data_IF_463460948322
#
_entry.id   IF_463460948322
#
_cell.length_a   1.000
_cell.length_b   1.000
_cell.length_c   1.000
_cell.angle_alpha   90.00
_cell.angle_beta   90.00
_cell.angle_gamma   90.00
#
_symmetry.space_group_name_H-M   'P 1'
#
loop_
_entity.id
_entity.type
_entity.pdbx_description
1 polymer ?
#
# COMPACT_ATOMS: atom_id res chain seq x y z
N UNK A 1 6.19 0.91 -10.34
CA UNK A 1 5.31 -0.07 -11.23
C UNK A 1 5.08 -1.21 -10.79
N UNK A 2 4.05 -1.71 -11.22
CA UNK A 2 4.14 -2.96 -10.98
C UNK A 2 5.18 -3.88 -11.58
N UNK A 3 5.83 -5.13 -10.84
CA UNK A 3 7.18 -5.81 -11.71
C UNK A 3 6.77 -6.64 -12.71
N UNK A 4 5.11 -6.99 -12.78
CA UNK A 4 4.78 -8.04 -14.02
C UNK A 4 5.02 -6.74 -15.72
N UNK A 5 4.11 -5.71 -15.07
CA UNK A 5 4.54 -4.10 -15.77
C UNK A 5 5.63 -4.02 -16.50
N UNK A 6 6.35 -3.71 -15.78
CA UNK A 6 8.37 -3.59 -15.69
C UNK A 6 8.65 -4.40 -16.66
N UNK A 7 8.27 -5.97 -16.91
CA UNK A 7 8.62 -6.84 -17.33
C UNK A 7 7.97 -6.93 -19.01
N UNK A 8 7.45 -5.88 -19.15
CA UNK A 8 6.51 -5.79 -20.71
C UNK A 8 5.49 -6.85 -20.42
N UNK A 9 4.94 -7.18 -19.36
CA UNK A 9 3.38 -7.84 -19.42
C UNK A 9 2.63 -7.93 -19.36
N UNK A 10 1.09 -8.26 -19.94
CA UNK A 10 -0.05 -7.64 -19.87
C UNK A 10 -0.24 -7.01 -18.61
N UNK A 11 -0.98 -6.00 -18.80
CA UNK A 11 -1.75 -4.63 -17.56
C UNK A 11 -2.77 -5.86 -16.92
N UNK A 12 -3.48 -5.80 -16.31
CA UNK A 12 -4.11 -6.57 -15.22
C UNK A 12 -4.57 -5.10 -13.99
N UNK A 13 -6.09 -5.75 -13.44
CA UNK A 13 -6.43 -4.93 -12.55
C UNK A 13 -5.06 -5.80 -11.32
N UNK A 14 -4.97 -6.44 -11.11
CA UNK A 14 -3.72 -6.90 -9.84
C UNK A 14 -2.39 -5.32 -9.97
N UNK A 15 -2.49 -4.89 -11.67
CA UNK A 15 -1.33 -3.83 -11.65
C UNK A 15 -1.70 -2.65 -11.11
N UNK A 16 -2.87 -2.38 -11.13
CA UNK A 16 -3.35 -1.04 -10.63
C UNK A 16 -3.55 -1.35 -8.37
N UNK A 17 -3.46 -2.48 -8.28
CA UNK A 17 -3.74 -2.52 -6.78
C UNK A 17 -1.90 -2.83 -6.26
N UNK A 18 -0.83 -2.87 -6.98
CA UNK A 18 0.34 -2.68 -6.97
C UNK A 18 0.31 -1.29 -6.97
N UNK A 19 -0.10 -0.44 -7.81
CA UNK A 19 0.10 0.76 -8.29
C UNK A 19 -0.41 1.59 -6.35
N UNK A 20 -1.46 1.26 -6.46
CA UNK A 20 -2.19 1.69 -4.93
C UNK A 20 -1.42 1.74 -3.60
N UNK A 21 -0.53 0.56 -3.66
CA UNK A 21 0.24 0.23 -2.54
C UNK A 21 1.41 1.33 -2.39
N UNK A 22 1.87 1.38 -3.68
CA UNK A 22 3.09 3.01 -3.80
C UNK A 22 2.09 4.43 -3.22
N UNK A 23 1.12 4.44 -3.69
CA UNK A 23 0.14 5.70 -3.06
C UNK A 23 0.01 5.33 -1.31
N UNK A 24 -0.68 4.30 -1.12
CA UNK A 24 -0.55 3.84 0.08
C UNK A 24 0.74 4.63 0.83
N UNK A 25 2.12 3.79 0.54
CA UNK A 25 3.34 4.28 1.16
C UNK A 25 3.50 5.61 1.05
N UNK A 26 3.08 6.14 0.06
CA UNK A 26 3.50 8.00 -0.13
C UNK A 26 2.95 8.39 0.91
N UNK A 27 1.68 8.32 1.29
CA UNK A 27 0.80 8.46 2.29
C UNK A 27 1.42 8.61 3.73
N UNK A 28 2.14 7.56 4.04
CA UNK A 28 2.90 7.38 4.92
C UNK A 28 4.20 7.92 5.28
N UNK A 29 4.89 8.17 4.26
CA UNK A 29 6.09 8.96 3.89
C UNK A 29 6.26 10.53 3.82
N UNK A 30 5.04 10.94 3.41
CA UNK A 30 5.31 11.87 2.74
C UNK A 30 6.39 12.20 1.51
N UNK A 31 6.63 11.36 0.65
CA UNK A 31 7.43 11.32 -0.34
C UNK A 31 7.39 10.32 -1.33
N UNK A 32 7.68 10.27 -2.78
CA UNK A 32 7.46 9.75 -3.95
C UNK A 32 8.33 8.05 -3.25
N UNK A 33 7.90 7.11 -3.47
CA UNK A 33 8.46 6.09 -3.65
C UNK A 33 10.01 6.30 -4.13
N UNK A 34 10.99 5.20 -3.38
CA UNK A 34 12.15 5.27 -4.01
C UNK A 34 13.01 6.53 -4.27
N UNK A 35 12.25 7.93 -4.16
CA UNK A 35 12.85 9.49 -4.35
C UNK A 35 14.44 9.72 -4.21
N UNK A 36 15.48 9.15 -2.91
CA UNK A 36 16.59 8.55 -2.89
C UNK A 36 17.48 7.93 -4.20
N UNK A 37 16.63 6.75 -4.74
CA UNK A 37 17.06 5.99 -5.93
C UNK A 37 17.34 6.60 -7.53
N UNK A 38 18.18 5.60 -8.23
CA UNK A 38 18.44 6.92 -9.18
C UNK A 38 16.82 6.07 -10.18
N UNK A 39 16.37 6.32 -11.15
CA UNK A 39 14.86 5.53 -11.78
C UNK A 39 15.52 4.74 -13.02
N UNK A 40 16.72 3.62 -13.01
CA UNK A 40 17.08 3.12 -13.74
C UNK A 40 16.74 1.39 -13.82
N UNK A 41 17.73 1.35 -14.88
CA UNK A 41 17.70 -0.16 -15.08
C UNK A 41 17.72 -1.12 -13.90
N UNK A 42 19.11 -0.86 -13.03
CA UNK A 42 18.92 -1.67 -12.11
C UNK A 42 17.70 -1.59 -10.80
N UNK A 43 17.48 -0.23 -10.69
CA UNK A 43 16.27 0.02 -9.81
C UNK A 43 15.14 -1.01 -10.16
N UNK A 44 14.46 -1.05 -11.69
CA UNK A 44 13.82 -1.75 -12.45
C UNK A 44 13.74 -3.30 -12.25
N UNK A 45 15.26 -4.12 -11.95
CA UNK A 45 15.88 -5.50 -11.66
C UNK A 45 15.45 -5.42 -10.31
N UNK A 46 15.78 -4.70 -9.23
CA UNK A 46 15.62 -5.05 -7.97
C UNK A 46 14.02 -4.84 -7.80
N UNK A 47 13.33 -4.22 -8.00
CA UNK A 47 11.99 -3.92 -7.82
C UNK A 47 11.40 -5.62 -8.50
N UNK A 48 11.98 -6.15 -9.92
CA UNK A 48 11.27 -7.48 -9.97
C UNK A 48 11.76 -8.29 -10.05
N UNK A 49 13.10 -8.60 -9.20
CA UNK A 49 13.66 -9.68 -8.67
C UNK A 49 13.03 -10.16 -6.72
N UNK A 50 11.84 -9.07 -6.59
CA UNK A 50 11.34 -9.05 -5.41
C UNK A 50 12.32 -8.33 -4.23
N UNK A 51 13.47 -8.27 -4.76
CA UNK A 51 14.65 -7.93 -3.60
C UNK A 51 14.54 -6.28 -2.79
N UNK A 52 13.48 -5.85 -3.89
CA UNK A 52 13.46 -4.18 -3.44
C UNK A 52 11.68 -3.57 -2.91
N UNK A 53 11.68 -2.73 -2.18
CA UNK A 53 10.52 -2.78 -1.66
C UNK A 53 10.92 -1.07 -0.49
N UNK A 54 10.29 -0.19 -0.49
CA UNK A 54 10.17 1.05 0.03
C UNK A 54 10.04 0.89 1.15
N UNK A 55 11.07 1.71 2.37
CA UNK A 55 11.25 0.82 3.88
C UNK A 55 9.90 1.27 4.73
N UNK A 56 9.27 0.67 5.16
CA UNK A 56 8.32 0.57 6.20
C UNK A 56 8.40 1.93 7.35
N UNK A 57 7.51 2.71 7.18
CA UNK A 57 8.13 4.08 7.93
C UNK A 57 7.26 3.63 9.39
N UNK A 58 8.33 4.15 10.28
CA UNK A 58 7.88 3.91 11.45
C UNK A 58 6.55 4.48 12.03
N UNK A 59 6.25 3.93 12.94
CA UNK A 59 4.70 4.68 13.68
C UNK A 59 3.05 4.16 12.63
N UNK A 60 3.99 3.77 11.41
CA UNK A 60 2.98 3.34 10.34
C UNK A 60 1.54 1.76 10.85
N UNK A 61 0.24 2.39 11.13
CA UNK A 61 -0.23 1.50 11.87
C UNK A 61 -0.49 -0.09 11.34
N UNK A 62 -0.08 -0.96 12.04
CA UNK A 62 -0.40 -2.78 11.62
C UNK A 62 -0.99 -2.89 10.62
N UNK A 63 -2.17 -2.51 10.91
CA UNK A 63 -2.86 -3.42 9.64
C UNK A 63 -3.12 -2.48 8.22
N UNK A 64 -2.47 -1.35 8.08
CA UNK A 64 -2.05 -0.68 7.31
C UNK A 64 -1.01 -0.89 6.33
N UNK A 65 0.27 -1.48 7.40
CA UNK A 65 1.39 -2.14 6.65
C UNK A 65 0.61 -3.32 6.11
N UNK A 66 0.27 -4.13 7.05
CA UNK A 66 -0.26 -5.56 6.47
C UNK A 66 -1.06 -5.48 4.80
N UNK A 67 -1.81 -4.45 4.90
CA UNK A 67 -2.76 -4.31 3.99
C UNK A 67 -2.09 -3.58 2.81
N UNK A 68 -0.99 -2.75 2.96
CA UNK A 68 0.28 -2.21 1.47
C UNK A 68 0.88 -3.06 1.03
N UNK A 69 1.03 -4.03 1.93
CA UNK A 69 2.16 -5.34 1.84
C UNK A 69 1.38 -6.35 1.01
N UNK A 70 0.69 -6.58 1.30
CA UNK A 70 -1.01 -7.72 0.65
C UNK A 70 -0.62 -7.27 -0.83
N UNK A 71 -1.37 -5.79 -1.23
CA UNK A 71 -1.04 -4.84 -2.68
C UNK A 71 0.10 -5.26 -3.35
N UNK A 72 1.45 -4.86 -2.57
CA UNK A 72 2.77 -5.00 -3.31
C UNK A 72 3.27 -6.49 -3.32
N UNK A 73 2.62 -7.42 -3.27
CA UNK A 73 3.03 -8.58 -3.47
C UNK A 73 3.58 -8.88 -4.87
N UNK A 74 4.51 -9.68 -4.63
CA UNK A 74 5.50 -10.00 -6.11
C UNK A 74 4.47 -10.95 -6.99
N UNK A 75 3.86 -11.61 -6.36
CA UNK A 75 2.92 -12.29 -6.96
C UNK A 75 1.64 -11.80 -7.30
N UNK A 76 1.09 -11.05 -8.50
CA UNK A 76 -0.09 -10.46 -8.89
C UNK A 76 -1.64 -11.55 -8.21
N UNK A 77 -1.77 -12.50 -8.31
CA UNK A 77 -2.77 -13.59 -7.69
C UNK A 77 -3.13 -13.56 -5.83
N UNK A 78 -1.66 -12.92 -5.18
CA UNK A 78 -1.71 -12.70 -4.22
C UNK A 78 -2.44 -11.46 -3.36
N UNK A 79 -2.53 -10.33 -4.38
CA UNK A 79 -3.17 -9.36 -4.23
C UNK A 79 -4.42 -9.10 -3.95
N UNK A 80 -4.99 -8.37 -3.38
CA UNK A 80 -6.43 -8.00 -3.02
C UNK A 80 -6.99 -7.41 -3.94
N UNK A 81 -8.48 -8.31 -4.42
CA UNK A 81 -9.10 -7.18 -5.39
C UNK A 81 -9.48 -5.82 -5.11
N UNK A 82 -10.44 -5.25 -6.20
CA UNK A 82 -10.29 -3.57 -5.70
C UNK A 82 -11.88 -3.63 -4.54
N UNK A 83 -12.66 -4.35 -4.48
CA UNK A 83 -13.57 -4.84 -4.03
C UNK A 83 -13.54 -5.36 -2.60
N UNK A 84 -12.04 -6.14 -2.55
CA UNK A 84 -11.48 -6.36 -0.62
C UNK A 84 -11.60 -5.08 0.06
N UNK A 85 -10.51 -4.90 -1.14
CA UNK A 85 -9.93 -3.29 -0.66
C UNK A 85 -11.00 -2.17 -0.05
N UNK A 86 -11.90 -2.33 -1.23
CA UNK A 86 -13.07 -1.63 -0.36
C UNK A 86 -13.88 -1.50 0.78
N UNK A 87 -13.77 -2.91 0.82
CA UNK A 87 -14.87 -3.78 1.82
C UNK A 87 -13.47 -2.73 2.98
N UNK A 88 -12.31 -3.69 3.37
CA UNK A 88 -11.46 -3.32 4.28
C UNK A 88 -11.43 -1.65 4.76
N UNK A 89 -11.13 -0.64 4.01
CA UNK A 89 -10.63 1.03 4.06
C UNK A 89 -12.57 1.25 4.48
N UNK A 90 -13.56 0.75 4.19
CA UNK A 90 -14.70 0.71 4.72
C UNK A 90 -14.99 0.78 5.87
N UNK A 91 -14.57 -0.46 6.26
CA UNK A 91 -14.39 -1.20 8.14
C UNK A 91 -13.40 -0.32 8.97
N UNK A 92 -12.32 0.27 8.37
CA UNK A 92 -12.09 1.34 8.65
C UNK A 92 -12.35 2.41 9.19
N UNK A 93 -12.44 3.04 7.99
CA UNK A 93 -13.27 4.08 8.13
C UNK A 93 -14.77 4.37 9.16
N UNK A 94 -15.11 3.17 8.92
CA UNK A 94 -16.69 3.10 10.15
C UNK A 94 -16.09 2.76 11.49
N UNK A 95 -14.90 2.50 11.84
CA UNK A 95 -14.54 2.06 13.06
C UNK A 95 -13.95 3.50 13.60
N UNK A 96 -13.05 4.21 12.71
CA UNK A 96 -12.80 5.60 13.08
C UNK A 96 -13.74 6.63 13.56
N UNK A 97 -14.91 6.96 12.51
CA UNK A 97 -15.98 7.81 12.66
C UNK A 97 -16.94 7.29 14.17
N UNK A 98 -16.96 5.67 14.31
CA UNK A 98 -17.83 5.21 15.67
C UNK A 98 -16.78 5.72 16.80
N UNK A 99 -15.78 5.70 16.70
CA UNK A 99 -14.59 6.23 17.59
C UNK A 99 -14.57 7.70 18.15
N UNK A 100 -14.81 8.71 17.68
CA UNK A 100 -15.15 10.16 17.19
C UNK A 100 -16.30 10.32 17.31
N UNK A 101 -17.44 9.52 17.24
CA UNK A 101 -18.79 9.67 17.72
C UNK A 101 -18.90 9.60 19.32
N UNK A 102 -18.23 8.79 19.92
CA UNK A 102 -18.64 8.39 21.25
C UNK A 102 -17.46 8.88 21.87
N UNK A 103 -16.59 9.26 21.82
CA UNK A 103 -15.29 10.13 22.73
C UNK A 103 -15.59 11.98 21.67
N UNK A 104 -16.80 12.25 21.31
CA UNK A 104 -17.34 13.50 21.00
C UNK A 104 -16.80 14.37 22.17
N UNK A 105 -17.04 14.34 23.20
CA UNK A 105 -17.04 15.31 24.54
C UNK A 105 -15.95 15.07 25.37
N UNK A 106 -15.05 14.92 24.38
CA UNK A 106 -13.45 14.76 24.74
C UNK A 106 -12.64 13.92 26.01
N UNK A 107 -13.56 12.93 26.86
CA UNK A 107 -13.44 11.68 27.94
C UNK A 107 -12.90 10.82 26.80
N UNK A 108 -11.84 10.93 26.54
CA UNK A 108 -11.23 9.54 26.02
C UNK A 108 -11.68 8.05 26.97
N UNK A 109 -12.69 7.28 26.27
CA UNK A 109 -12.77 5.89 26.87
C UNK A 109 -12.42 5.01 25.92
N UNK A 110 -11.47 4.29 26.31
CA UNK A 110 -10.49 3.38 25.91
C UNK A 110 -9.11 4.01 25.71
#
# INVERSE_FOLDING_TARGET
MAPEILRNKPYTPASDIYSLSMIMWEFTSGVPPFHNEAHDLELVLDICNQEKRPEIIKNTPKCYIDLMKKCWDSNPSNRPTIRMLENIVSEWVRCINEYYKINRDGIYRY
#
